data_IF_348712528237
#
_entry.id   IF_348712528237
#
_cell.length_a   1.000
_cell.length_b   1.000
_cell.length_c   1.000
_cell.angle_alpha   90.00
_cell.angle_beta   90.00
_cell.angle_gamma   90.00
#
_symmetry.space_group_name_H-M   'P 1'
#
loop_
_entity.id
_entity.type
_entity.pdbx_description
1 polymer ?
#
# COMPACT_ATOMS: atom_id res chain seq x y z
N UNK A 1 -16.80 -16.37 15.01
CA UNK A 1 -17.06 -15.01 14.37
C UNK A 1 -15.30 -14.83 13.91
N UNK A 2 -15.37 -14.72 12.39
CA UNK A 2 -14.22 -14.29 11.68
C UNK A 2 -14.50 -12.43 11.81
N UNK A 3 -13.21 -11.84 12.71
CA UNK A 3 -13.32 -10.29 12.73
C UNK A 3 -12.54 -9.79 11.31
N UNK A 4 -13.15 -8.94 11.07
CA UNK A 4 -12.21 -7.80 10.21
C UNK A 4 -11.33 -6.35 10.15
N UNK A 5 -10.06 -7.01 10.44
CA UNK A 5 -9.44 -5.83 10.96
C UNK A 5 -8.86 -4.85 9.61
N UNK A 6 -9.40 -3.52 9.51
CA UNK A 6 -8.74 -2.33 8.86
C UNK A 6 -7.51 -1.83 9.50
N UNK A 7 -6.74 -1.88 8.27
CA UNK A 7 -5.21 -0.82 9.15
C UNK A 7 -5.07 0.28 7.92
N UNK A 8 -4.82 1.46 8.86
CA UNK A 8 -5.00 2.36 7.44
C UNK A 8 -3.35 3.44 7.60
N UNK A 9 -2.23 3.16 6.16
CA UNK A 9 -1.43 4.24 6.79
C UNK A 9 -1.21 4.77 5.52
N UNK A 10 -0.34 5.88 6.12
CA UNK A 10 0.23 7.01 4.96
C UNK A 10 1.91 7.09 4.78
N UNK A 11 2.37 6.74 3.25
CA UNK A 11 3.62 7.01 3.51
C UNK A 11 4.25 7.24 1.98
N UNK A 12 5.53 7.16 1.96
CA UNK A 12 5.95 8.15 0.52
C UNK A 12 6.73 6.74 -0.21
N UNK A 13 6.97 7.49 -1.36
CA UNK A 13 8.11 6.38 -2.26
C UNK A 13 7.94 7.80 -3.40
N UNK A 14 9.42 7.78 -3.93
CA UNK A 14 9.99 8.29 -5.41
C UNK A 14 9.12 7.37 -6.32
N UNK A 15 9.04 8.13 -7.46
CA UNK A 15 8.57 7.85 -8.72
C UNK A 15 9.87 7.66 -9.71
N UNK A 16 9.76 6.26 -10.42
CA UNK A 16 11.27 5.71 -10.92
C UNK A 16 11.27 6.97 -12.33
N UNK A 17 9.90 7.36 -12.67
CA UNK A 17 9.86 8.04 -13.98
C UNK A 17 10.01 9.83 -14.29
N UNK A 18 10.23 10.53 -12.51
CA UNK A 18 10.54 11.93 -12.72
C UNK A 18 11.08 12.13 -11.28
N UNK A 19 11.45 11.37 -10.79
CA UNK A 19 11.89 11.20 -9.25
C UNK A 19 10.71 12.48 -7.82
N UNK A 20 9.68 12.35 -8.37
CA UNK A 20 8.70 13.32 -7.72
C UNK A 20 8.58 12.58 -6.62
N UNK A 21 8.16 12.73 -5.65
CA UNK A 21 8.16 12.42 -4.46
C UNK A 21 6.17 11.92 -3.90
N UNK A 22 5.45 10.90 -4.44
CA UNK A 22 4.51 10.44 -4.07
C UNK A 22 4.15 10.03 -2.85
N UNK A 23 3.23 11.09 -2.18
CA UNK A 23 2.15 10.39 -0.96
C UNK A 23 1.16 9.41 -1.25
N UNK A 24 1.22 8.31 -0.53
CA UNK A 24 0.76 6.95 -0.94
C UNK A 24 -0.81 6.97 0.09
N UNK A 25 -1.51 6.51 0.03
CA UNK A 25 -2.42 6.07 1.26
C UNK A 25 -2.99 4.40 1.14
N UNK A 26 -2.44 3.80 2.36
CA UNK A 26 -2.62 2.09 1.88
C UNK A 26 -4.16 1.69 3.06
N UNK A 27 -4.65 1.15 2.87
CA UNK A 27 -5.55 0.45 3.59
C UNK A 27 -5.39 -1.33 3.11
N UNK A 28 -5.24 -2.13 4.48
CA UNK A 28 -5.08 -3.29 4.20
C UNK A 28 -6.85 -3.65 4.96
N UNK A 29 -7.12 -4.66 4.55
CA UNK A 29 -8.34 -5.30 5.40
C UNK A 29 -8.35 -7.00 5.00
N UNK A 30 -8.15 -7.20 6.66
CA UNK A 30 -7.67 -8.84 6.31
C UNK A 30 -8.44 -9.35 7.90
N UNK A 31 -8.42 -10.76 7.70
CA UNK A 31 -9.33 -11.72 8.67
C UNK A 31 -7.42 -12.18 9.82
N UNK A 32 -6.63 -11.70 9.52
CA UNK A 32 -5.47 -12.43 10.40
C UNK A 32 -5.54 -10.90 10.97
N UNK A 33 -4.45 -10.87 11.88
CA UNK A 33 -4.15 -9.84 12.78
C UNK A 33 -2.29 -9.52 12.00
N UNK A 34 -2.21 -8.00 11.52
CA UNK A 34 -1.40 -7.96 11.16
C UNK A 34 -0.45 -6.87 11.88
N UNK A 35 0.84 -6.91 12.13
CA UNK A 35 1.22 -6.21 13.20
C UNK A 35 1.71 -5.08 12.13
N UNK A 36 1.70 -3.48 13.53
CA UNK A 36 1.29 -2.39 13.23
C UNK A 36 3.27 -1.70 12.28
N UNK A 37 3.38 -2.80 13.20
CA UNK A 37 5.19 -2.38 13.18
C UNK A 37 5.82 -2.96 11.93
N UNK A 38 5.06 -3.55 11.55
CA UNK A 38 5.56 -4.76 10.35
C UNK A 38 4.93 -3.60 8.63
N UNK A 39 3.98 -3.13 8.82
CA UNK A 39 3.27 -2.35 7.69
C UNK A 39 4.50 -1.13 7.85
N UNK A 40 4.50 -0.52 8.85
CA UNK A 40 5.80 0.53 8.91
C UNK A 40 6.73 0.34 8.20
N UNK A 41 7.57 -0.90 9.05
CA UNK A 41 8.80 -1.14 8.61
C UNK A 41 8.31 -1.49 6.79
N UNK A 42 7.80 -2.01 6.35
CA UNK A 42 7.49 -2.53 5.35
C UNK A 42 7.82 -1.37 3.81
N UNK A 43 6.43 -0.25 4.51
CA UNK A 43 6.19 0.82 3.81
C UNK A 43 7.46 1.78 3.68
N UNK A 44 8.02 1.70 4.89
CA UNK A 44 9.32 2.68 5.09
C UNK A 44 10.68 2.54 4.28
N UNK A 45 10.60 1.16 3.76
CA UNK A 45 11.60 0.35 3.00
C UNK A 45 11.64 0.77 1.34
N UNK A 46 10.23 1.18 1.48
CA UNK A 46 9.77 1.33 0.09
C UNK A 46 10.53 2.80 -0.55
N UNK A 47 11.62 2.89 -0.79
CA UNK A 47 11.90 3.83 -1.83
C UNK A 47 11.88 4.40 -2.63
N UNK A 48 11.05 3.43 -4.08
CA UNK A 48 10.98 3.56 -5.25
C UNK A 48 10.16 2.60 -5.50
N UNK A 49 9.48 2.80 -6.40
CA UNK A 49 8.27 2.04 -7.33
C UNK A 49 7.61 2.30 -8.21
N UNK A 50 6.64 1.94 -8.90
CA UNK A 50 5.86 2.20 -9.92
C UNK A 50 4.24 2.11 -9.06
N UNK A 51 3.45 2.58 -8.85
CA UNK A 51 2.16 2.44 -8.24
C UNK A 51 1.68 1.09 -7.68
N UNK A 52 1.54 0.16 -9.52
CA UNK A 52 0.77 -0.89 -9.42
C UNK A 52 2.11 -2.28 -8.84
N UNK A 53 3.77 -1.67 -8.85
CA UNK A 53 4.13 -2.52 -8.44
C UNK A 53 4.29 -3.01 -6.93
N UNK A 54 4.58 -1.42 -6.29
CA UNK A 54 4.26 -1.32 -4.83
C UNK A 54 2.55 -2.10 -4.15
N UNK A 55 1.66 -1.61 -5.15
CA UNK A 55 0.58 -2.24 -4.76
C UNK A 55 0.69 -4.05 -4.96
N UNK A 56 1.61 -4.38 -5.83
CA UNK A 56 1.83 -6.21 -6.07
C UNK A 56 2.74 -6.16 -4.65
N UNK A 57 3.91 -5.92 -4.35
CA UNK A 57 4.70 -6.47 -3.21
C UNK A 57 4.19 -6.29 -1.92
N UNK A 58 2.94 -5.21 -1.93
CA UNK A 58 2.35 -5.34 -0.15
C UNK A 58 1.28 -6.26 -0.01
N UNK A 59 0.58 -6.71 -1.30
CA UNK A 59 -0.25 -7.45 -1.72
C UNK A 59 0.34 -8.97 -1.19
N UNK A 60 1.29 -9.02 -2.06
CA UNK A 60 2.11 -10.51 -1.65
C UNK A 60 2.58 -10.36 0.16
N UNK A 61 3.19 -9.20 0.42
CA UNK A 61 3.61 -9.49 1.71
C UNK A 61 2.59 -9.20 3.15
N UNK A 62 1.24 -8.96 2.84
CA UNK A 62 0.63 -8.52 4.31
C UNK A 62 -0.46 -9.65 3.67
N UNK A 63 -0.99 -10.05 2.60
CA UNK A 63 -2.49 -10.65 2.02
C UNK A 63 -3.59 -9.59 2.12
N UNK A 64 -4.69 -10.32 2.24
CA UNK A 64 -6.10 -9.53 2.82
C UNK A 64 -6.19 -8.39 1.63
N UNK A 65 -7.09 -7.92 1.76
CA UNK A 65 -8.04 -7.20 0.40
C UNK A 65 -7.32 -5.91 0.37
N UNK A 66 -6.81 -5.36 -0.40
CA UNK A 66 -5.66 -3.56 -0.13
C UNK A 66 -6.27 -2.63 -1.31
N UNK A 67 -6.12 -1.54 -1.00
CA UNK A 67 -6.37 -0.62 -1.88
C UNK A 67 -5.76 0.74 -1.37
N UNK A 68 -4.66 0.93 -2.18
CA UNK A 68 -3.32 1.98 -2.48
C UNK A 68 -4.32 3.36 -3.27
N UNK A 69 -4.12 4.52 -2.67
CA UNK A 69 -4.48 5.63 -3.42
C UNK A 69 -3.08 6.58 -3.89
N UNK A 70 -3.14 7.58 -4.55
CA UNK A 70 -1.96 8.40 -4.91
C UNK A 70 -2.76 9.37 -5.70
N UNK A 71 -2.14 10.72 -5.33
CA UNK A 71 -1.58 11.29 -6.64
C UNK A 71 -0.47 11.54 -7.40
N UNK A 72 -0.39 11.71 -8.92
CA UNK A 72 0.86 11.57 -9.44
C UNK A 72 0.73 12.64 -10.47
N UNK A 73 1.59 13.74 -10.56
CA UNK A 73 1.05 14.29 -11.88
C UNK A 73 -0.34 15.28 -12.23
N UNK A 74 -1.07 15.34 -10.68
CA UNK A 74 -2.49 15.74 -10.54
C UNK A 74 -3.45 14.81 -11.15
N UNK A 75 -2.85 13.57 -11.84
CA UNK A 75 -4.05 12.42 -11.89
C UNK A 75 -3.81 11.27 -10.61
N UNK A 76 -5.11 11.36 -10.03
CA UNK A 76 -5.39 10.37 -8.84
C UNK A 76 -5.73 8.72 -9.44
N UNK A 77 -4.73 8.10 -8.51
CA UNK A 77 -4.76 6.84 -9.21
C UNK A 77 -5.16 5.97 -8.04
N UNK A 78 -5.95 4.97 -8.14
CA UNK A 78 -6.39 4.32 -7.11
C UNK A 78 -6.07 2.74 -7.97
N UNK A 79 -5.63 1.42 -6.98
CA UNK A 79 -5.49 0.03 -7.31
C UNK A 79 -5.70 -0.93 -6.39
N UNK A 80 -6.61 -1.90 -6.45
CA UNK A 80 -7.11 -2.67 -5.30
C UNK A 80 -6.49 -4.02 -5.92
N UNK A 81 -6.36 -4.92 -4.82
CA UNK A 81 -5.69 -6.20 -4.95
C UNK A 81 -6.86 -7.01 -3.80
N UNK A 82 -7.76 -7.99 -4.37
CA UNK A 82 -8.40 -8.55 -3.88
C UNK A 82 -7.51 -10.34 -3.47
N UNK A 83 -8.32 -10.68 -2.10
CA UNK A 83 -7.64 -11.93 -1.56
C UNK A 83 -8.08 -13.14 -1.62
N UNK A 84 -9.19 -12.97 -2.49
CA UNK A 84 -9.45 -14.12 -3.59
C UNK A 84 -10.25 -15.32 -2.06
#
# INVERSE_FOLDING_TARGET
MTSLNIYRHNFTAVCPSDAEVILYSLEIRSKAMIRVEHIKTATALIKQGWHEQIADDLAERFGGDQVIKAVHQGVKIETVRLSG
#
